data_IF_982708312688
#
_entry.id   IF_982708312688
#
_cell.length_a   1.000
_cell.length_b   1.000
_cell.length_c   1.000
_cell.angle_alpha   90.00
_cell.angle_beta   90.00
_cell.angle_gamma   90.00
#
_symmetry.space_group_name_H-M   'P 1'
#
loop_
_entity.id
_entity.type
_entity.pdbx_description
1 polymer ?
#
# COMPACT_ATOMS: atom_id res chain seq x y z
N UNK A 1 24.50 4.42 19.29
CA UNK A 1 23.60 4.99 19.36
C UNK A 1 22.35 5.49 20.24
N UNK A 2 21.24 5.66 20.55
CA UNK A 2 20.39 6.08 21.69
C UNK A 2 18.95 5.19 21.43
N UNK A 3 18.72 4.75 22.57
CA UNK A 3 17.76 3.42 22.36
C UNK A 3 16.50 4.06 21.29
N UNK A 4 16.29 5.75 21.83
CA UNK A 4 15.28 6.04 21.06
C UNK A 4 14.97 6.52 19.83
N UNK A 5 16.36 6.77 18.99
CA UNK A 5 16.37 6.42 17.53
C UNK A 5 16.16 5.02 16.97
N UNK A 6 16.65 3.90 17.79
CA UNK A 6 16.34 2.71 17.45
C UNK A 6 14.65 2.58 17.78
N UNK A 7 13.85 2.75 18.28
CA UNK A 7 12.46 2.67 18.42
C UNK A 7 12.04 3.63 17.33
N UNK A 8 12.26 4.43 16.93
CA UNK A 8 11.57 5.35 15.78
C UNK A 8 12.12 4.72 14.90
N UNK A 9 12.99 3.91 14.50
CA UNK A 9 13.56 3.28 13.14
C UNK A 9 12.56 1.69 13.36
N UNK A 10 12.27 1.87 14.33
CA UNK A 10 11.69 -0.04 14.13
C UNK A 10 9.96 0.44 14.08
N UNK A 11 9.85 1.43 14.66
CA UNK A 11 8.54 2.01 14.41
C UNK A 11 8.07 1.85 13.14
N UNK A 12 9.19 2.83 12.16
CA UNK A 12 8.67 3.42 10.73
C UNK A 12 9.16 2.07 10.11
N UNK A 13 9.97 1.44 9.87
CA UNK A 13 9.98 0.21 9.49
C UNK A 13 8.74 -1.24 9.54
N UNK A 14 8.28 -1.02 10.64
CA UNK A 14 6.76 -1.40 10.51
C UNK A 14 5.85 -0.64 10.14
N UNK A 15 5.87 0.36 10.23
CA UNK A 15 4.69 0.99 9.41
C UNK A 15 5.03 1.02 7.90
N UNK A 16 6.18 1.38 7.17
CA UNK A 16 6.34 0.62 5.67
C UNK A 16 6.27 -0.82 5.35
N UNK A 17 6.23 -1.51 6.13
CA UNK A 17 6.26 -3.05 5.86
C UNK A 17 4.41 -3.69 6.01
N UNK A 18 3.50 -2.47 7.16
CA UNK A 18 2.34 -3.06 6.97
C UNK A 18 0.97 -1.93 5.93
N UNK A 19 2.09 -1.17 5.37
CA UNK A 19 2.10 0.03 4.11
C UNK A 19 1.55 -0.88 2.88
N UNK A 20 2.80 -1.59 2.63
CA UNK A 20 2.87 -2.77 1.64
C UNK A 20 1.79 -3.60 1.31
N UNK A 21 0.93 -4.06 2.60
CA UNK A 21 -0.04 -5.10 2.21
C UNK A 21 -1.25 -4.04 1.23
N UNK A 22 -0.97 -2.93 1.44
CA UNK A 22 -2.12 -2.07 1.00
C UNK A 22 -2.10 -2.28 -0.51
N UNK A 23 -3.32 -2.13 -0.95
CA UNK A 23 -3.81 -2.82 -2.43
C UNK A 23 -4.03 -1.57 -3.68
N UNK A 24 -3.02 -0.86 -3.52
CA UNK A 24 -2.52 0.18 -4.37
C UNK A 24 -2.70 0.48 -6.17
N UNK A 25 -2.96 -0.60 -6.53
CA UNK A 25 -3.52 -0.63 -7.72
C UNK A 25 -5.00 -0.36 -7.59
N UNK A 26 -5.55 -0.55 -6.57
CA UNK A 26 -6.86 0.04 -6.59
C UNK A 26 -6.87 2.19 -6.40
N UNK A 27 -6.04 2.20 -6.34
CA UNK A 27 -6.02 3.76 -6.67
C UNK A 27 -6.60 4.18 -8.16
N UNK A 28 -7.22 5.27 -7.84
CA UNK A 28 -8.22 6.57 -9.22
C UNK A 28 -8.96 5.23 -9.34
N UNK A 29 -9.32 4.47 -8.59
CA UNK A 29 -10.70 3.26 -9.17
C UNK A 29 -11.93 4.00 -8.43
N UNK A 30 -13.13 3.75 -8.77
CA UNK A 30 -14.45 4.18 -8.25
C UNK A 30 -14.82 2.93 -6.98
N UNK A 31 -15.19 3.31 -5.84
CA UNK A 31 -15.92 2.44 -5.09
C UNK A 31 -17.29 2.14 -5.67
N UNK A 32 -17.51 0.83 -5.42
CA UNK A 32 -18.73 0.17 -5.91
C UNK A 32 -20.41 0.67 -5.01
N UNK A 33 -21.03 1.37 -5.69
CA UNK A 33 -22.00 2.32 -4.93
C UNK A 33 -22.99 1.33 -4.36
N UNK A 34 -23.10 2.13 -2.90
CA UNK A 34 -23.92 1.73 -2.21
C UNK A 34 -24.59 3.25 -1.32
N UNK A 35 -23.40 4.35 -1.80
CA UNK A 35 -23.97 5.65 -1.17
C UNK A 35 -23.28 6.67 -1.66
N UNK A 36 -23.85 8.17 -1.59
CA UNK A 36 -22.76 9.51 -2.13
C UNK A 36 -21.46 9.71 -1.54
N UNK A 37 -21.00 9.20 -0.68
CA UNK A 37 -19.68 9.25 -0.20
C UNK A 37 -18.52 8.70 -0.77
N UNK A 38 -19.45 7.75 -1.97
CA UNK A 38 -18.36 6.69 -2.43
C UNK A 38 -18.70 7.12 -4.11
N UNK A 39 -19.02 7.99 -4.44
CA UNK A 39 -18.60 8.14 -5.83
C UNK A 39 -17.74 8.78 -6.41
N UNK A 40 -16.31 9.26 -5.25
CA UNK A 40 -14.97 9.66 -5.68
C UNK A 40 -14.18 8.44 -5.99
N UNK A 41 -13.01 9.16 -6.61
CA UNK A 41 -12.12 8.33 -6.69
C UNK A 41 -11.34 7.84 -5.80
N UNK A 42 -10.71 6.54 -5.38
CA UNK A 42 -10.16 6.49 -4.12
C UNK A 42 -8.69 6.81 -4.63
N UNK A 43 -8.20 7.54 -3.26
CA UNK A 43 -7.11 8.16 -2.99
C UNK A 43 -6.13 6.63 -2.27
N UNK A 44 -4.64 7.22 -2.17
CA UNK A 44 -3.63 6.52 -1.89
C UNK A 44 -4.14 5.99 0.14
N UNK A 45 -4.73 6.75 0.86
CA UNK A 45 -4.76 7.07 1.83
C UNK A 45 -6.02 6.06 2.08
N UNK A 46 -6.95 6.32 1.40
CA UNK A 46 -8.53 5.21 1.52
C UNK A 46 -7.42 3.93 1.40
N UNK A 47 -7.05 3.73 0.47
CA UNK A 47 -6.30 2.19 0.64
C UNK A 47 -6.15 1.56 1.60
N UNK A 48 -5.17 2.51 2.53
CA UNK A 48 -4.59 2.55 3.81
C UNK A 48 -5.60 2.38 5.24
N UNK A 49 -6.83 3.44 5.10
CA UNK A 49 -7.29 3.93 5.94
C UNK A 49 -8.67 2.83 6.73
N UNK A 50 -8.49 1.76 7.41
CA UNK A 50 -9.42 1.34 8.20
C UNK A 50 -11.03 1.39 7.83
N UNK A 51 -11.33 2.82 8.03
CA UNK A 51 -12.53 3.28 7.64
C UNK A 51 -13.41 2.85 6.82
N UNK A 52 -12.77 2.43 5.60
CA UNK A 52 -12.70 1.60 4.30
C UNK A 52 -12.65 0.17 3.96
N UNK A 53 -12.20 -0.39 4.82
CA UNK A 53 -11.65 -1.93 5.20
C UNK A 53 -13.24 -2.70 4.67
N UNK A 54 -13.22 -3.58 3.69
CA UNK A 54 -14.38 -3.83 2.84
C UNK A 54 -14.99 -3.62 1.98
N UNK A 55 -14.78 -2.41 1.96
CA UNK A 55 -15.69 -1.59 0.45
C UNK A 55 -15.01 -1.81 -0.63
N UNK A 56 -16.45 -2.29 -1.67
CA UNK A 56 -15.97 -3.18 -2.63
C UNK A 56 -15.48 -1.86 -3.89
N UNK A 57 -14.74 -2.46 -4.96
CA UNK A 57 -14.37 -1.30 -5.86
C UNK A 57 -14.84 -1.80 -6.97
N UNK A 58 -15.22 -1.03 -7.86
CA UNK A 58 -15.51 -1.10 -9.05
C UNK A 58 -14.96 -1.02 -10.18
N UNK A 59 -14.85 -1.36 -11.50
CA UNK A 59 -14.74 -0.77 -12.10
C UNK A 59 -15.72 -1.07 -13.37
N UNK A 60 -15.64 0.84 -13.96
CA UNK A 60 -17.38 0.78 -14.69
C UNK A 60 -16.29 0.60 -16.27
N UNK A 61 -17.27 -0.43 -17.02
CA UNK A 61 -17.42 -1.17 -18.70
C UNK A 61 -18.20 -0.44 -19.24
N UNK A 62 -17.86 -0.29 -20.45
CA UNK A 62 -18.57 0.12 -21.81
C UNK A 62 -19.18 -0.89 -22.57
N UNK A 63 -20.00 -1.63 -22.52
CA UNK A 63 -20.45 -2.73 -23.70
C UNK A 63 -21.81 -1.65 -24.20
N UNK A 64 -21.12 -1.71 -25.63
CA UNK A 64 -22.17 -0.42 -26.97
C UNK A 64 -22.39 0.48 -26.07
N UNK A 65 -23.64 0.90 -25.56
CA UNK A 65 -24.44 1.95 -25.01
C UNK A 65 -24.52 1.89 -23.36
N UNK A 66 -24.57 0.67 -22.99
CA UNK A 66 -24.50 0.69 -21.85
C UNK A 66 -23.76 0.35 -21.09
N UNK A 67 -23.90 1.49 -19.82
CA UNK A 67 -22.57 1.24 -18.57
C UNK A 67 -22.66 -0.10 -17.55
N UNK A 68 -22.02 -0.90 -17.24
CA UNK A 68 -22.02 -1.58 -16.20
C UNK A 68 -20.90 -1.63 -15.59
N UNK A 69 -21.43 -1.83 -13.65
CA UNK A 69 -20.08 -1.30 -12.92
C UNK A 69 -19.64 -3.28 -12.20
N UNK A 70 -18.54 -3.76 -12.63
CA UNK A 70 -18.33 -4.86 -12.22
C UNK A 70 -17.47 -4.71 -10.84
N UNK A 71 -17.56 -4.96 -9.66
CA UNK A 71 -16.73 -5.43 -8.55
C UNK A 71 -15.43 -5.90 -8.57
N UNK A 72 -14.42 -5.47 -8.74
CA UNK A 72 -13.03 -5.90 -8.98
C UNK A 72 -11.84 -6.26 -7.81
N UNK A 73 -12.59 -5.84 -6.61
CA UNK A 73 -11.58 -5.95 -5.44
C UNK A 73 -12.76 -5.52 -3.83
N UNK A 74 -11.54 -5.41 -3.13
CA UNK A 74 -12.17 -4.92 -1.83
C UNK A 74 -11.02 -4.51 -1.11
N UNK A 75 -11.50 -2.88 -0.42
CA UNK A 75 -9.97 -2.20 0.32
C UNK A 75 -10.19 -3.30 1.53
N UNK A 76 -8.74 -2.74 1.78
CA UNK A 76 -8.08 -3.81 3.17
C UNK A 76 -7.20 -2.59 4.55
N UNK A 77 -7.23 -1.23 4.30
CA UNK A 77 -7.00 -0.82 5.01
C UNK A 77 -7.14 -0.95 6.43
N UNK A 78 -6.08 -0.94 7.21
CA UNK A 78 -5.66 -1.47 8.68
C UNK A 78 -4.69 -0.13 9.51
N UNK A 79 -5.18 0.73 8.84
CA UNK A 79 -4.32 2.20 9.49
C UNK A 79 -5.59 3.28 9.81
N UNK A 80 -5.27 3.80 11.17
CA UNK A 80 -6.04 4.97 10.94
C UNK A 80 -6.31 5.71 10.32
N UNK A 81 -6.95 6.69 10.11
CA UNK A 81 -6.95 7.84 9.28
C UNK A 81 -5.94 8.86 9.09
N UNK A 82 -6.17 9.05 10.41
CA UNK A 82 -4.84 10.04 10.59
C UNK A 82 -3.31 9.63 9.98
N UNK A 83 -3.59 8.25 10.50
CA UNK A 83 -1.80 7.25 10.69
C UNK A 83 -1.54 7.41 8.90
N UNK A 84 -2.67 7.25 8.40
CA UNK A 84 -2.74 6.72 6.73
C UNK A 84 -2.20 7.96 6.15
N UNK A 85 -2.65 9.39 6.55
CA UNK A 85 -2.70 10.50 6.16
C UNK A 85 -1.08 10.91 6.36
N UNK A 86 -0.25 10.73 7.84
CA UNK A 86 1.06 11.25 8.26
C UNK A 86 2.13 10.13 7.42
N UNK A 87 1.71 8.76 6.91
CA UNK A 87 2.05 7.81 6.23
C UNK A 87 2.56 8.87 4.75
N UNK A 88 1.83 9.14 4.30
CA UNK A 88 1.99 9.87 2.87
C UNK A 88 2.38 11.37 3.17
N UNK A 89 2.08 11.89 4.07
CA UNK A 89 2.96 12.75 4.23
C UNK A 89 4.44 12.98 3.90
N UNK A 90 4.71 11.68 4.74
CA UNK A 90 6.50 11.29 5.15
C UNK A 90 6.81 10.44 4.12
N UNK A 91 5.94 9.38 3.16
CA UNK A 91 6.28 8.41 1.94
C UNK A 91 5.60 8.58 0.68
N UNK A 92 6.28 8.90 -0.31
CA UNK A 92 5.73 8.95 -1.49
C UNK A 92 5.61 7.42 -1.95
N UNK A 93 3.94 6.77 -2.52
CA UNK A 93 4.55 5.84 -3.20
C UNK A 93 5.12 6.22 -4.84
N UNK A 94 6.09 5.43 -5.24
CA UNK A 94 7.37 5.67 -6.68
C UNK A 94 6.04 4.58 -7.23
N UNK A 95 5.94 3.00 -7.11
CA UNK A 95 5.90 2.02 -8.05
C UNK A 95 5.00 1.05 -7.43
N UNK A 96 3.96 0.40 -7.69
CA UNK A 96 3.46 -0.63 -6.68
C UNK A 96 3.29 -1.97 -8.02
N UNK A 97 3.94 -3.10 -7.77
CA UNK A 97 3.69 -4.51 -8.52
C UNK A 97 2.36 -4.75 -7.79
N UNK A 98 1.38 -5.44 -8.17
CA UNK A 98 0.22 -6.00 -8.09
C UNK A 98 0.73 -7.68 -7.54
N UNK A 99 -0.04 -8.38 -6.71
CA UNK A 99 0.16 -9.75 -6.43
C UNK A 99 0.44 -10.69 -7.90
N UNK A 100 1.46 -11.23 -7.70
CA UNK A 100 1.99 -11.93 -9.15
C UNK A 100 1.18 -13.40 -8.82
N UNK A 101 1.40 -14.30 -9.79
CA UNK A 101 1.16 -15.80 -10.22
C UNK A 101 1.85 -16.18 -9.33
N UNK A 102 3.39 -15.56 -9.28
CA UNK A 102 4.29 -16.47 -7.66
C UNK A 102 3.93 -16.01 -6.51
N UNK A 103 3.05 -15.40 -6.06
CA UNK A 103 2.61 -15.18 -4.79
C UNK A 103 3.23 -13.81 -4.05
N UNK A 104 3.63 -12.59 -4.96
CA UNK A 104 4.32 -11.46 -4.09
C UNK A 104 4.06 -10.52 -4.80
N UNK A 105 4.09 -9.54 -3.61
CA UNK A 105 3.84 -8.02 -4.48
C UNK A 105 4.85 -7.24 -3.89
N UNK A 106 5.13 -5.98 -4.44
CA UNK A 106 6.31 -5.35 -4.27
C UNK A 106 5.98 -3.69 -4.26
N UNK A 107 6.08 -3.00 -3.19
CA UNK A 107 6.42 -1.76 -3.28
C UNK A 107 7.17 -0.83 -3.22
N UNK A 108 7.43 -0.07 -4.05
CA UNK A 108 8.90 1.22 -3.68
C UNK A 108 8.17 2.59 -2.90
N UNK A 109 8.75 3.25 -1.90
CA UNK A 109 8.13 4.05 -1.70
C UNK A 109 9.64 4.96 -1.65
N UNK A 110 9.10 6.61 -1.41
CA UNK A 110 10.33 7.04 -1.41
C UNK A 110 10.50 8.33 -0.03
N UNK A 111 11.35 8.35 0.69
CA UNK A 111 11.48 8.99 2.22
C UNK A 111 11.35 10.56 1.47
N UNK A 112 10.06 10.87 1.52
CA UNK A 112 10.25 12.95 1.50
C UNK A 112 10.86 13.39 1.98
N UNK A 113 11.78 14.32 2.99
CA UNK A 113 12.41 15.21 3.68
C UNK A 113 12.92 16.04 2.70
N UNK A 114 12.58 17.58 3.67
CA UNK A 114 13.19 18.59 2.92
C UNK A 114 15.07 18.62 2.89
N UNK A 115 15.00 18.49 1.78
CA UNK A 115 16.32 18.89 1.53
C UNK A 115 17.37 19.76 2.02
N UNK A 116 18.79 19.98 2.50
CA UNK A 116 19.62 20.03 2.83
C UNK A 116 20.33 20.80 1.48
N UNK A 117 20.84 22.05 1.40
CA UNK A 117 21.51 22.36 0.28
C UNK A 117 22.99 22.01 1.48
N UNK A 118 24.03 21.61 0.93
CA UNK A 118 25.18 20.95 1.46
C UNK A 118 26.41 21.61 0.84
N UNK A 119 25.88 22.74 -0.40
CA UNK A 119 27.04 23.58 -0.93
C UNK A 119 27.44 25.36 0.21
N UNK A 120 26.55 25.31 1.19
CA UNK A 120 26.65 26.24 2.10
C UNK A 120 26.99 25.82 3.70
N UNK A 121 27.52 26.72 4.43
CA UNK A 121 27.63 26.28 5.64
C UNK A 121 26.65 26.53 6.57
N UNK A 122 25.35 27.32 5.76
CA UNK A 122 23.77 27.29 6.83
C UNK A 122 22.80 26.13 6.07
N UNK A 123 22.25 25.53 6.80
CA UNK A 123 21.27 24.78 6.34
C UNK A 123 19.70 25.54 5.60
N UNK A 124 20.04 25.50 4.34
CA UNK A 124 18.92 25.80 3.67
C UNK A 124 18.39 24.76 3.04
N UNK A 125 16.90 24.78 3.52
CA UNK A 125 15.61 23.99 3.15
C UNK A 125 15.43 24.56 1.38
N UNK A 126 15.82 23.75 -0.02
CA UNK A 126 15.02 23.83 -0.50
C UNK A 126 13.78 23.99 -0.99
N UNK A 127 13.11 24.23 -1.86
CA UNK A 127 11.45 23.58 -2.12
C UNK A 127 11.36 22.45 -2.84
N UNK A 128 12.79 22.13 -3.27
CA UNK A 128 13.04 20.82 -3.73
C UNK A 128 12.68 19.73 -3.10
N UNK A 129 11.32 18.99 -3.32
CA UNK A 129 11.18 17.99 -2.59
C UNK A 129 12.25 16.62 -2.65
N UNK A 130 13.28 16.27 -2.54
CA UNK A 130 13.76 15.09 -3.21
C UNK A 130 14.01 13.77 -2.22
N UNK A 131 13.73 12.60 -2.64
CA UNK A 131 13.94 11.42 -1.57
C UNK A 131 15.64 11.06 -1.33
N UNK A 132 15.49 11.23 0.19
CA UNK A 132 16.60 10.85 0.57
C UNK A 132 17.21 9.42 0.65
N UNK A 133 15.45 8.41 0.69
CA UNK A 133 15.92 6.89 0.89
C UNK A 133 14.83 6.74 -0.39
N UNK A 134 15.06 5.53 -0.76
CA UNK A 134 13.84 4.33 -1.46
C UNK A 134 14.37 3.32 -0.63
N UNK A 135 12.47 3.00 -0.24
CA UNK A 135 12.55 1.63 0.04
C UNK A 135 11.43 0.19 -0.28
N UNK A 136 12.11 -0.51 -0.63
CA UNK A 136 11.18 -1.56 -1.30
C UNK A 136 10.87 -2.54 -0.58
N UNK A 137 9.37 -2.43 -0.60
CA UNK A 137 8.75 -3.16 0.76
C UNK A 137 8.18 -4.55 0.05
N UNK A 138 8.26 -6.04 0.16
CA UNK A 138 7.69 -6.85 -0.35
C UNK A 138 6.78 -7.34 0.75
N UNK A 139 6.00 -8.35 -0.37
CA UNK A 139 4.40 -9.19 0.45
C UNK A 139 4.49 -10.24 -0.21
N UNK A 140 4.94 -11.33 0.39
CA UNK A 140 4.80 -12.66 0.49
C UNK A 140 2.78 -12.59 0.48
N UNK A 141 2.70 -13.50 -0.71
CA UNK A 141 1.23 -14.00 -0.46
C UNK A 141 1.06 -15.28 0.78
N UNK A 142 -0.08 -15.24 1.43
CA UNK A 142 -0.38 -16.29 2.50
C UNK A 142 -0.51 -17.44 1.44
N UNK A 143 -0.29 -18.52 1.62
CA UNK A 143 -0.39 -19.70 0.66
C UNK A 143 -1.57 -20.49 1.32
N UNK A 144 -2.28 -20.42 0.36
CA UNK A 144 -3.91 -20.61 0.48
C UNK A 144 -3.86 -22.41 0.88
N UNK A 145 -4.30 -22.80 1.91
CA UNK A 145 -4.26 -23.80 2.42
C UNK A 145 -4.51 -25.12 1.65
N UNK A 146 -5.39 -24.79 0.89
CA UNK A 146 -5.14 -25.95 -0.51
C UNK A 146 -3.78 -25.80 -1.35
N UNK A 147 -3.02 -25.11 -1.46
CA UNK A 147 -1.54 -24.94 -1.66
C UNK A 147 -0.74 -25.45 -1.22
N UNK A 148 -1.45 -24.94 0.24
CA UNK A 148 -0.20 -26.29 1.80
C UNK A 148 -0.80 -28.21 1.92
N UNK A 149 -1.73 -28.31 1.20
CA UNK A 149 -2.68 -29.69 1.44
C UNK A 149 -1.87 -30.79 1.05
N UNK A 150 -1.23 -30.06 -0.76
CA UNK A 150 -0.01 -30.42 -1.38
C UNK A 150 1.24 -30.96 -0.76
N UNK A 151 1.93 -30.12 -0.04
CA UNK A 151 2.79 -29.63 0.35
C UNK A 151 2.91 -30.82 1.51
N UNK A 152 2.00 -30.80 2.60
CA UNK A 152 1.82 -31.72 3.73
C UNK A 152 1.50 -32.76 3.15
N UNK A 153 0.66 -33.55 1.96
CA UNK A 153 0.19 -34.68 1.15
C UNK A 153 1.89 -35.54 1.11
N UNK A 154 2.30 -34.45 0.54
CA UNK A 154 3.94 -35.39 0.04
C UNK A 154 4.71 -35.68 0.82
N UNK A 155 4.72 -35.05 2.13
CA UNK A 155 5.36 -35.00 3.10
C UNK A 155 4.98 -36.59 4.13
N UNK A 156 3.41 -36.78 4.34
CA UNK A 156 3.03 -37.88 4.77
C UNK A 156 2.44 -39.12 3.97
N UNK A 157 2.97 -39.06 3.06
CA UNK A 157 2.91 -40.28 2.00
C UNK A 157 3.65 -41.28 2.06
N UNK A 158 4.55 -41.55 3.12
CA UNK A 158 5.41 -42.98 3.75
C UNK A 158 5.06 -43.18 5.21
N UNK A 159 3.75 -43.64 4.87
CA UNK A 159 3.63 -45.01 6.30
C UNK A 159 2.17 -45.85 5.56
#
# INVERSE_FOLDING_TARGET
MKNREQIKKLRDYAELAWAAYGYFHLVGKKFHSESDDTQREIIKTDILDITYKKFKVAKTTHIGNEQREETIGKLDGDFGKEQAKRFFERYELITHQENTDSGFSATLFGEKRKQKNIESKEISYTSEYGYMNYILSFRGTEFKLEQIKDLINDYYIWE
#
